data_IF_822683009495
#
_entry.id   IF_822683009495
#
_cell.length_a   1.000
_cell.length_b   1.000
_cell.length_c   1.000
_cell.angle_alpha   90.00
_cell.angle_beta   90.00
_cell.angle_gamma   90.00
#
_symmetry.space_group_name_H-M   'P 1'
#
loop_
_entity.id
_entity.type
_entity.pdbx_description
1 polymer ?
#
# COMPACT_ATOMS: atom_id res chain seq x y z
N UNK A 1 -2.62 -10.65 21.50
CA UNK A 1 -3.60 -10.65 20.12
C UNK A 1 -1.92 -11.33 18.96
N UNK A 2 -2.08 -11.96 18.44
CA UNK A 2 -1.19 -12.62 17.46
C UNK A 2 -1.35 -11.48 16.57
N UNK A 3 -0.28 -11.14 16.07
CA UNK A 3 0.24 -9.99 14.73
C UNK A 3 -0.08 -10.92 13.75
N UNK A 4 0.36 -12.27 13.43
CA UNK A 4 -0.07 -13.22 12.36
C UNK A 4 -1.42 -13.03 12.19
N UNK A 5 -2.40 -13.15 13.27
CA UNK A 5 -4.24 -12.92 12.89
C UNK A 5 -4.01 -11.42 12.79
N UNK A 6 -3.32 -10.41 12.92
CA UNK A 6 -4.53 -9.06 12.87
C UNK A 6 -4.00 -8.71 11.38
N UNK A 7 -2.44 -9.30 10.90
CA UNK A 7 -2.00 -9.23 9.06
C UNK A 7 -2.80 -10.12 8.30
N UNK A 8 -3.22 -11.16 8.96
CA UNK A 8 -4.55 -11.85 8.12
C UNK A 8 -5.34 -11.46 7.92
N UNK A 9 -6.35 -10.98 8.78
CA UNK A 9 -7.31 -10.40 8.90
C UNK A 9 -7.69 -8.91 8.25
N UNK A 10 -6.42 -8.00 8.07
CA UNK A 10 -6.71 -6.83 7.28
C UNK A 10 -6.74 -7.06 5.51
N UNK A 11 -7.12 -6.14 5.09
CA UNK A 11 -6.93 -5.98 3.89
C UNK A 11 -7.06 -4.09 4.03
N UNK A 12 -6.10 -3.79 2.82
CA UNK A 12 -5.61 -2.20 2.58
C UNK A 12 -5.17 -1.64 1.80
N UNK A 13 -5.78 -1.07 1.29
CA UNK A 13 -5.94 -0.40 -0.20
C UNK A 13 -5.61 0.86 -0.42
N UNK A 14 -4.31 1.06 -1.29
CA UNK A 14 -3.96 2.75 -1.65
C UNK A 14 -4.66 2.88 -3.05
N UNK A 15 -5.58 4.34 -3.36
CA UNK A 15 -5.64 4.18 -4.79
C UNK A 15 -5.26 5.45 -5.09
N UNK A 16 -5.08 6.13 -6.31
CA UNK A 16 -4.58 7.57 -6.05
C UNK A 16 -5.88 8.40 -6.40
N UNK A 17 -6.34 9.90 -5.63
CA UNK A 17 -7.17 10.18 -5.41
C UNK A 17 -7.61 11.19 -7.61
N UNK A 18 -6.64 11.30 -8.33
CA UNK A 18 -6.67 11.49 -9.65
C UNK A 18 -7.20 11.00 -10.52
N UNK A 19 -7.64 9.29 -10.01
CA UNK A 19 -8.05 8.43 -10.75
C UNK A 19 -7.87 7.03 -10.19
N UNK A 20 -9.02 5.72 -10.79
CA UNK A 20 -8.82 4.76 -10.95
C UNK A 20 -8.13 3.99 -10.35
N UNK A 21 -6.80 4.42 -10.39
CA UNK A 21 -5.38 3.55 -10.11
C UNK A 21 -5.18 2.99 -8.85
N UNK A 22 -5.09 1.45 -8.70
CA UNK A 22 -4.72 0.82 -7.02
C UNK A 22 -2.87 0.95 -7.50
N UNK A 23 -2.48 1.77 -6.01
CA UNK A 23 -0.87 1.79 -6.26
C UNK A 23 -0.71 0.89 -5.48
N UNK A 24 -1.24 0.33 -4.39
CA UNK A 24 -0.85 -0.88 -3.51
C UNK A 24 -2.35 -1.65 -2.84
N UNK A 25 -2.01 -2.93 -2.98
CA UNK A 25 -2.85 -3.73 -2.34
C UNK A 25 -2.43 -4.93 -1.55
N UNK A 26 -2.94 -4.73 0.30
CA UNK A 26 -2.23 -5.96 1.30
C UNK A 26 -3.45 -6.50 1.77
N UNK A 27 -3.32 -7.85 1.15
CA UNK A 27 -4.53 -8.36 1.62
C UNK A 27 -4.26 -10.46 2.07
N UNK A 28 -4.94 -10.64 3.00
CA UNK A 28 -4.13 -11.91 3.68
C UNK A 28 -2.99 -12.13 4.13
N UNK A 29 -2.51 -11.52 4.81
CA UNK A 29 -1.35 -11.17 5.34
C UNK A 29 0.02 -10.57 4.29
N UNK A 30 -0.30 -10.46 2.83
CA UNK A 30 0.64 -10.33 1.94
C UNK A 30 0.27 -9.01 1.23
N UNK A 31 1.16 -8.59 0.33
CA UNK A 31 1.47 -7.55 -0.70
C UNK A 31 0.90 -7.86 -2.22
N UNK A 32 -0.18 -7.86 -2.85
CA UNK A 32 -0.68 -8.53 -3.93
C UNK A 32 0.03 -7.14 -5.57
N UNK A 33 1.11 -7.29 -5.30
CA UNK A 33 1.99 -6.96 -6.30
C UNK A 33 1.31 -6.91 -7.99
N UNK A 34 0.60 -8.37 -8.25
CA UNK A 34 0.50 -7.91 -9.33
C UNK A 34 -1.11 -7.54 -9.54
N UNK A 35 -1.52 -7.40 -8.49
CA UNK A 35 -3.00 -6.89 -8.79
C UNK A 35 -2.75 -5.14 -9.36
N UNK A 36 -1.97 -4.56 -8.42
CA UNK A 36 -1.70 -3.26 -8.67
C UNK A 36 -1.78 -2.44 -10.21
N UNK A 37 -1.77 -0.89 -10.62
CA UNK A 37 -1.46 -1.07 -11.57
C UNK A 37 0.10 -1.08 -11.96
N UNK A 38 0.53 -1.02 -13.51
CA UNK A 38 1.94 -1.34 -14.10
C UNK A 38 2.77 -0.91 -13.78
N UNK A 39 2.36 0.81 -13.41
CA UNK A 39 3.11 1.91 -12.98
C UNK A 39 3.97 1.35 -11.81
N UNK A 40 3.52 0.92 -10.51
CA UNK A 40 3.34 0.59 -9.34
C UNK A 40 4.27 -0.82 -9.28
N UNK A 41 3.82 -1.57 -9.86
CA UNK A 41 4.02 -3.13 -9.72
C UNK A 41 5.87 -3.24 -9.49
N UNK A 42 5.95 -3.76 -8.11
CA UNK A 42 6.93 -4.02 -6.97
C UNK A 42 7.80 -2.86 -7.04
N UNK A 43 7.40 -2.14 -6.58
CA UNK A 43 7.50 -0.30 -6.50
C UNK A 43 7.08 -0.15 -4.96
N UNK A 44 6.08 -0.66 -4.27
CA UNK A 44 5.27 -0.14 -3.25
C UNK A 44 5.43 -0.73 -2.20
N UNK A 45 5.83 -1.08 -1.16
CA UNK A 45 6.38 -1.74 0.16
C UNK A 45 5.23 -1.43 0.96
N UNK A 46 4.57 -2.43 1.82
CA UNK A 46 3.58 -2.05 3.04
C UNK A 46 4.51 -2.39 4.09
N UNK A 47 4.52 -1.72 5.46
CA UNK A 47 5.09 -1.36 6.54
C UNK A 47 4.56 -2.09 7.28
N UNK A 48 4.36 -3.85 7.32
CA UNK A 48 3.59 -4.33 8.42
C UNK A 48 3.72 -4.23 10.25
N UNK A 49 4.59 -3.58 10.31
CA UNK A 49 5.65 -3.46 11.76
C UNK A 49 4.93 -3.39 12.52
N UNK A 50 4.27 -2.01 12.29
CA UNK A 50 3.48 -0.80 12.44
C UNK A 50 2.60 -0.96 12.41
N UNK A 51 1.44 -2.01 11.90
CA UNK A 51 0.48 -1.96 11.72
C UNK A 51 -0.90 -2.14 13.47
N UNK A 52 0.22 -2.63 14.17
CA UNK A 52 -0.44 -2.54 15.81
C UNK A 52 -0.36 -0.99 16.31
N UNK A 53 0.39 -0.10 15.91
CA UNK A 53 0.14 1.08 16.50
C UNK A 53 -0.95 2.00 14.95
N UNK A 54 -1.58 1.41 14.51
CA UNK A 54 -2.39 1.74 13.33
C UNK A 54 -1.84 2.93 12.24
N UNK A 55 -0.50 2.48 12.21
CA UNK A 55 0.41 2.92 11.02
C UNK A 55 0.05 2.16 9.88
N UNK A 56 -0.59 2.51 8.67
CA UNK A 56 -1.30 2.09 7.45
C UNK A 56 0.07 2.71 6.61
N UNK A 57 1.43 2.72 6.40
CA UNK A 57 2.13 3.78 5.70
C UNK A 57 2.46 2.91 4.47
N UNK A 58 2.73 3.21 3.73
CA UNK A 58 3.69 2.56 2.29
C UNK A 58 5.05 3.18 1.65
N UNK A 59 6.09 2.54 0.97
CA UNK A 59 6.97 3.19 0.89
C UNK A 59 7.08 3.24 -0.49
N UNK A 60 7.10 3.96 -1.65
CA UNK A 60 7.22 4.26 -2.93
C UNK A 60 8.95 3.97 -3.33
N UNK A 61 9.08 3.51 -3.95
CA UNK A 61 10.64 3.24 -4.67
C UNK A 61 10.58 3.77 -5.67
N UNK A 62 12.09 4.20 -6.40
CA UNK A 62 12.19 4.75 -7.60
C UNK A 62 11.55 5.70 -7.89
N UNK A 63 10.67 6.67 -7.31
CA UNK A 63 9.97 8.06 -7.13
C UNK A 63 10.20 8.84 -8.74
N UNK A 64 9.12 8.44 -9.29
CA UNK A 64 9.13 9.44 -10.60
C UNK A 64 7.98 10.57 -10.38
N UNK A 65 8.22 11.65 -10.95
CA UNK A 65 7.96 13.02 -11.02
C UNK A 65 6.35 12.98 -11.33
N UNK A 66 5.65 11.79 -12.22
CA UNK A 66 4.42 11.90 -12.21
C UNK A 66 3.42 11.10 -11.11
N UNK A 67 4.37 10.46 -10.04
CA UNK A 67 3.94 9.83 -9.04
C UNK A 67 3.70 10.97 -7.66
N UNK A 68 4.33 12.40 -7.80
CA UNK A 68 3.66 12.88 -7.23
C UNK A 68 2.35 14.17 -7.90
N UNK A 69 1.71 13.06 -6.98
CA UNK A 69 0.38 14.12 -6.37
C UNK A 69 -0.66 14.06 -5.41
N UNK A 70 0.57 15.40 -4.31
CA UNK A 70 -0.01 15.26 -2.94
C UNK A 70 -0.68 16.32 -3.09
N UNK A 71 -2.45 16.83 -2.94
CA UNK A 71 -2.73 17.46 -2.52
C UNK A 71 -3.39 17.05 -0.59
N UNK A 72 -2.79 18.08 0.28
CA UNK A 72 -2.85 18.30 1.17
C UNK A 72 -4.62 18.82 1.67
N UNK A 73 -5.29 17.89 2.32
CA UNK A 73 -6.74 18.56 2.86
C UNK A 73 -6.24 18.10 4.57
#
# INVERSE_FOLDING_TARGET
>A
VDKSLLQNSLEVEWGRTDSETLVHLYQAGESRSKKQHKRYHYRTHFITDEIKDANFSIQLEKVKKADAEVQRL
#
